data_IF_076656856449
#
_entry.id   IF_076656856449
#
_cell.length_a   1.000
_cell.length_b   1.000
_cell.length_c   1.000
_cell.angle_alpha   90.00
_cell.angle_beta   90.00
_cell.angle_gamma   90.00
#
_symmetry.space_group_name_H-M   'P 1'
#
loop_
_entity.id
_entity.type
_entity.pdbx_description
1 polymer ?
#
# COMPACT_ATOMS: atom_id res chain seq x y z
N UNK A 1 -15.66 -23.39 27.10
CA UNK A 1 -15.91 -22.08 26.89
C UNK A 1 -15.26 -21.92 25.78
N UNK A 2 -15.19 -22.39 24.74
CA UNK A 2 -13.78 -21.62 23.70
C UNK A 2 -13.86 -20.61 23.29
N UNK A 3 -13.27 -19.76 23.54
CA UNK A 3 -13.14 -18.19 22.87
C UNK A 3 -12.99 -18.63 21.70
N UNK A 4 -12.66 -18.74 20.21
CA UNK A 4 -12.48 -18.44 19.23
C UNK A 4 -11.80 -17.18 19.08
N UNK A 5 -10.64 -17.37 19.22
CA UNK A 5 -9.37 -15.96 19.16
C UNK A 5 -9.26 -16.31 17.43
N UNK A 6 -10.19 -15.21 17.01
CA UNK A 6 -9.89 -14.78 15.54
C UNK A 6 -7.81 -14.22 15.37
N UNK A 7 -7.16 -15.03 14.48
CA UNK A 7 -5.90 -14.48 14.39
C UNK A 7 -6.47 -13.37 14.25
N UNK A 8 -5.98 -11.86 14.61
CA UNK A 8 -6.15 -10.88 14.48
C UNK A 8 -5.44 -10.54 13.01
N UNK A 9 -6.30 -9.99 12.18
CA UNK A 9 -6.04 -10.02 10.55
C UNK A 9 -4.75 -8.49 10.89
N UNK A 10 -4.17 -8.67 10.49
CA UNK A 10 -2.98 -7.56 10.32
C UNK A 10 -3.56 -5.98 9.37
N UNK A 11 -3.86 -5.09 10.11
CA UNK A 11 -4.69 -4.32 9.44
C UNK A 11 -3.99 -4.04 7.91
N UNK A 12 -2.69 -4.28 7.99
CA UNK A 12 -2.15 -3.79 7.09
C UNK A 12 -2.97 -4.81 5.66
N UNK A 13 -3.16 -6.18 5.82
CA UNK A 13 -4.11 -6.99 5.15
C UNK A 13 -5.17 -6.55 4.98
N UNK A 14 -5.82 -5.98 5.65
CA UNK A 14 -7.67 -5.72 5.72
C UNK A 14 -7.44 -4.12 4.73
N UNK A 15 -6.71 -3.65 4.79
CA UNK A 15 -6.10 -2.22 3.96
C UNK A 15 -6.28 -2.68 2.41
N UNK A 16 -4.88 -3.88 2.12
CA UNK A 16 -4.62 -4.49 0.41
C UNK A 16 -5.67 -4.78 -0.07
N UNK A 17 -6.69 -5.56 0.64
CA UNK A 17 -7.66 -6.09 0.50
C UNK A 17 -9.01 -5.20 0.05
N UNK A 18 -9.33 -4.34 0.91
CA UNK A 18 -10.37 -3.14 0.36
C UNK A 18 -9.42 -2.47 -0.99
N UNK A 19 -8.15 -1.90 -0.98
CA UNK A 19 -7.62 -1.38 -2.39
C UNK A 19 -8.06 -2.09 -3.51
N UNK A 20 -7.48 -3.46 -3.52
CA UNK A 20 -7.68 -5.07 -4.40
C UNK A 20 -9.03 -4.70 -4.99
N UNK A 21 -9.89 -4.71 -3.57
CA UNK A 21 -11.28 -4.97 -4.19
C UNK A 21 -11.94 -3.76 -4.99
N UNK A 22 -11.59 -2.42 -4.94
CA UNK A 22 -11.62 -1.23 -5.51
C UNK A 22 -11.34 -1.55 -7.25
N UNK A 23 -9.92 -1.55 -7.06
CA UNK A 23 -9.75 -2.50 -9.05
C UNK A 23 -10.15 -3.72 -9.45
N UNK A 24 -10.68 -5.12 -8.41
CA UNK A 24 -11.25 -5.60 -9.09
C UNK A 24 -12.81 -5.18 -9.93
N UNK A 25 -13.71 -4.70 -8.97
CA UNK A 25 -14.95 -4.45 -9.41
C UNK A 25 -14.84 -3.04 -10.73
N UNK A 26 -13.67 -2.65 -10.97
CA UNK A 26 -13.54 -2.19 -12.59
C UNK A 26 -12.72 -3.26 -13.56
N UNK A 27 -13.12 -4.04 -13.00
CA UNK A 27 -12.46 -5.29 -13.84
C UNK A 27 -10.97 -5.82 -14.26
N UNK A 28 -9.81 -4.83 -13.72
CA UNK A 28 -8.61 -4.76 -13.47
C UNK A 28 -7.90 -6.41 -13.08
N UNK A 29 -7.32 -6.78 -13.94
CA UNK A 29 -5.95 -7.81 -13.06
C UNK A 29 -5.38 -7.22 -11.76
N UNK A 30 -5.67 -7.95 -10.87
CA UNK A 30 -5.38 -7.21 -9.87
C UNK A 30 -4.26 -8.67 -9.04
N UNK A 31 -3.30 -7.87 -8.19
CA UNK A 31 -2.58 -8.62 -7.32
C UNK A 31 -2.39 -8.51 -5.95
N UNK A 32 -2.34 -9.26 -4.59
CA UNK A 32 -2.03 -8.79 -3.82
C UNK A 32 -0.60 -9.33 -3.93
N UNK A 33 0.65 -8.74 -3.91
CA UNK A 33 1.88 -8.74 -3.57
C UNK A 33 3.15 -8.49 -3.12
N UNK A 34 4.24 -8.52 -2.13
CA UNK A 34 5.51 -8.14 -1.87
C UNK A 34 6.02 -7.25 -3.05
N UNK A 35 6.04 -6.08 -2.83
CA UNK A 35 6.81 -4.77 -3.58
C UNK A 35 8.12 -5.47 -4.23
N UNK A 36 9.12 -5.88 -3.49
CA UNK A 36 10.25 -6.60 -3.95
C UNK A 36 10.06 -7.91 -4.95
N UNK A 37 8.67 -8.37 -5.03
CA UNK A 37 8.48 -9.34 -6.12
C UNK A 37 8.20 -8.66 -7.16
N UNK A 38 7.53 -7.11 -7.27
CA UNK A 38 6.96 -6.74 -8.14
C UNK A 38 8.87 -6.12 -8.97
N UNK A 39 9.35 -5.92 -8.24
CA UNK A 39 10.74 -5.64 -8.41
C UNK A 39 12.07 -6.44 -9.12
N UNK A 40 11.41 -7.52 -8.57
CA UNK A 40 12.16 -9.05 -9.00
C UNK A 40 13.69 -9.21 -8.08
N UNK A 41 13.02 -8.65 -6.79
CA UNK A 41 14.04 -8.34 -5.65
C UNK A 41 13.94 -9.83 -4.59
N UNK A 42 14.66 -10.65 -4.34
CA UNK A 42 14.61 -11.66 -3.89
C UNK A 42 15.16 -11.51 -1.92
N UNK A 43 15.56 -10.30 -1.69
CA UNK A 43 16.36 -10.52 -0.53
C UNK A 43 15.62 -8.75 0.28
N UNK A 44 15.85 -8.96 1.59
CA UNK A 44 15.31 -7.58 2.67
C UNK A 44 14.20 -7.43 3.08
N UNK A 45 13.89 -5.82 3.53
CA UNK A 45 12.67 -5.35 4.08
C UNK A 45 11.99 -4.90 3.21
N UNK A 46 12.16 -4.60 1.79
CA UNK A 46 11.35 -4.64 0.49
C UNK A 46 10.35 -6.03 0.28
N UNK A 47 10.30 -7.01 0.84
CA UNK A 47 9.77 -8.65 0.99
C UNK A 47 8.38 -8.05 1.80
N UNK A 48 8.90 -7.22 3.19
CA UNK A 48 7.65 -7.07 3.74
C UNK A 48 6.97 -6.46 3.78
N UNK A 49 6.74 -4.81 2.87
CA UNK A 49 6.39 -3.95 2.29
C UNK A 49 5.30 -4.67 1.50
N UNK A 50 4.41 -4.77 1.55
CA UNK A 50 2.80 -5.38 0.83
C UNK A 50 2.40 -4.18 0.08
N UNK A 51 2.03 -4.63 -1.41
CA UNK A 51 1.63 -3.68 -2.55
C UNK A 51 0.06 -4.31 -3.29
N UNK A 52 -0.38 -3.80 -3.74
CA UNK A 52 -1.61 -4.19 -4.91
C UNK A 52 -1.03 -3.85 -6.21
N UNK A 53 -1.05 -4.85 -7.01
CA UNK A 53 -0.53 -4.50 -8.08
C UNK A 53 -1.24 -4.74 -9.35
N UNK A 54 -1.56 -3.48 -10.21
CA UNK A 54 -2.41 -3.74 -11.25
C UNK A 54 -1.83 -3.64 -12.86
N UNK A 55 -1.60 -4.70 -13.17
CA UNK A 55 -0.60 -4.96 -13.54
C UNK A 55 -0.58 -3.98 -15.14
N UNK A 56 -1.91 -4.27 -16.16
CA UNK A 56 -2.04 -3.78 -17.27
C UNK A 56 -2.40 -2.22 -17.12
N UNK A 57 -2.09 -1.74 -16.12
CA UNK A 57 -2.49 -0.43 -15.81
C UNK A 57 -0.64 0.09 -15.23
N UNK A 58 0.18 -0.79 -15.26
CA UNK A 58 0.88 -0.53 -14.53
C UNK A 58 1.02 1.14 -13.32
N UNK A 59 0.19 0.35 -12.37
CA UNK A 59 -0.43 0.86 -11.25
C UNK A 59 0.30 0.18 -9.97
N UNK A 60 0.45 0.51 -8.89
CA UNK A 60 0.82 0.03 -8.06
C UNK A 60 0.36 0.76 -6.40
N UNK A 61 -0.52 -0.21 -5.53
CA UNK A 61 -1.18 0.87 -4.43
C UNK A 61 0.30 0.09 -3.13
N UNK A 62 1.08 0.89 -2.46
CA UNK A 62 1.56 0.43 -1.26
C UNK A 62 1.42 0.34 -0.08
N UNK A 63 1.31 -0.54 0.81
CA UNK A 63 0.40 -0.35 2.02
C UNK A 63 2.01 0.15 2.76
N UNK A 64 1.22 1.74 3.72
CA UNK A 64 2.56 1.65 4.54
C UNK A 64 1.94 1.93 6.13
N UNK A 65 2.92 0.26 6.66
CA UNK A 65 2.54 -0.32 7.97
C UNK A 65 2.91 -0.40 8.93
N UNK A 66 3.86 0.32 8.70
CA UNK A 66 5.45 0.38 9.68
C UNK A 66 6.45 1.70 9.29
N UNK A 67 7.75 1.88 9.05
CA UNK A 67 8.55 2.94 8.76
C UNK A 67 8.73 3.01 7.84
N UNK A 68 8.66 4.55 7.32
CA UNK A 68 8.68 4.98 5.66
C UNK A 68 10.22 4.84 5.29
N UNK A 69 11.28 4.34 5.68
CA UNK A 69 12.31 4.01 5.18
C UNK A 69 12.43 2.79 3.98
N UNK A 70 11.93 1.48 4.60
CA UNK A 70 11.62 0.52 3.54
C UNK A 70 10.52 0.61 2.34
N UNK A 71 9.53 1.78 2.72
CA UNK A 71 8.42 1.73 1.71
C UNK A 71 8.93 2.66 0.62
N UNK A 72 9.99 4.02 1.37
CA UNK A 72 10.73 5.23 0.35
C UNK A 72 11.48 4.89 -0.48
N UNK A 73 12.06 3.38 0.05
CA UNK A 73 13.50 3.07 -1.11
C UNK A 73 12.65 2.22 -1.77
N UNK A 74 11.06 1.30 -2.04
CA UNK A 74 10.09 0.48 -2.48
C UNK A 74 9.60 1.61 -3.51
N UNK A 75 9.30 2.90 -2.93
CA UNK A 75 8.75 3.39 -3.74
C UNK A 75 9.32 4.62 -5.14
N UNK A 76 10.51 4.64 -4.88
CA UNK A 76 11.92 5.40 -5.59
C UNK A 76 12.15 3.92 -6.94
N UNK A 77 12.39 2.89 -6.68
CA UNK A 77 12.22 1.78 -7.45
C UNK A 77 12.11 1.67 -8.27
N UNK A 78 10.38 1.65 -8.27
CA UNK A 78 9.24 1.09 -8.86
C UNK A 78 8.57 2.13 -9.65
N UNK A 79 8.88 3.82 -8.83
CA UNK A 79 8.75 4.89 -10.09
C UNK A 79 10.04 5.04 -11.29
N UNK A 80 11.27 4.77 -10.81
CA UNK A 80 12.38 4.58 -11.55
C UNK A 80 12.03 3.30 -12.77
N UNK A 81 11.20 2.31 -12.17
CA UNK A 81 10.99 1.64 -13.19
C UNK A 81 9.57 1.63 -14.46
N UNK A 82 8.96 2.82 -13.81
CA UNK A 82 7.77 3.57 -14.84
C UNK A 82 6.85 3.05 -13.95
N UNK A 83 6.27 2.94 -12.68
CA UNK A 83 5.48 2.66 -12.37
C UNK A 83 4.66 3.85 -11.91
N UNK A 84 3.39 3.79 -11.76
CA UNK A 84 2.75 5.08 -10.97
C UNK A 84 2.47 3.92 -9.64
N UNK A 85 2.93 4.96 -8.89
CA UNK A 85 2.76 4.36 -7.33
C UNK A 85 2.02 5.42 -6.38
N UNK A 86 0.59 5.28 -5.48
CA UNK A 86 0.12 5.52 -4.55
C UNK A 86 0.93 4.79 -3.42
N UNK A 87 0.60 5.35 -2.06
CA UNK A 87 0.48 4.77 -0.61
C UNK A 87 0.02 5.08 -0.09
N UNK A 88 -0.53 4.03 0.22
CA UNK A 88 -1.76 4.05 1.31
C UNK A 88 -1.36 4.65 3.02
N UNK A 89 -1.93 5.59 3.11
CA UNK A 89 -0.98 5.89 4.99
C UNK A 89 -2.35 5.90 5.55
N UNK A 90 -2.10 5.23 7.05
CA UNK A 90 -3.04 5.81 8.27
C UNK A 90 -3.38 7.31 8.23
N UNK A 91 -4.65 7.74 8.18
CA UNK A 91 -4.72 9.39 8.12
C UNK A 91 -4.12 10.03 9.15
N UNK A 92 -3.87 9.52 10.56
CA UNK A 92 -2.93 9.82 11.64
C UNK A 92 -1.58 9.81 11.54
N UNK A 93 -0.77 9.36 10.22
CA UNK A 93 0.25 9.52 10.08
C UNK A 93 0.45 10.43 8.47
N UNK A 94 -1.15 10.79 8.46
CA UNK A 94 -0.48 11.83 7.05
C UNK A 94 0.25 13.00 6.78
N UNK A 95 0.79 13.27 7.73
CA UNK A 95 1.85 14.51 8.02
C UNK A 95 3.11 13.91 8.11
N UNK A 96 3.58 13.14 8.40
CA UNK A 96 4.87 12.53 8.44
C UNK A 96 4.50 11.78 6.81
N UNK A 97 4.33 11.17 6.49
CA UNK A 97 4.05 10.45 5.31
C UNK A 97 4.09 11.85 4.39
N UNK A 98 4.18 12.80 4.26
CA UNK A 98 4.28 13.97 3.53
C UNK A 98 5.86 14.77 3.50
N UNK A 99 6.68 14.36 5.20
CA UNK A 99 7.83 14.50 5.19
C UNK A 99 8.36 13.73 4.32
N UNK A 100 8.59 12.21 4.25
CA UNK A 100 9.18 11.24 4.49
C UNK A 100 9.10 10.47 2.97
N UNK A 101 8.04 11.31 2.37
CA UNK A 101 7.45 10.41 0.41
C UNK A 101 7.48 11.69 0.13
N UNK A 102 8.10 12.92 0.42
CA UNK A 102 8.28 14.27 -0.54
C UNK A 102 9.43 14.14 -1.73
N UNK A 103 9.37 14.24 -3.51
CA UNK A 103 9.56 14.58 -4.15
C UNK A 103 10.45 12.75 -4.37
N UNK A 104 9.41 11.76 -3.92
CA UNK A 104 9.67 10.59 -4.20
C UNK A 104 9.42 10.01 -5.64
N UNK A 105 8.13 10.62 -6.22
CA UNK A 105 7.30 10.68 -7.55
C UNK A 105 6.10 9.87 -6.84
N UNK A 106 5.92 9.42 -6.04
CA UNK A 106 4.63 8.60 -5.28
C UNK A 106 3.51 9.99 -5.51
N UNK A 107 2.16 9.51 -5.18
CA UNK A 107 1.09 10.21 -4.37
C UNK A 107 0.90 9.43 -3.46
N UNK A 108 0.49 10.55 -1.95
CA UNK A 108 -0.19 9.20 -1.25
C UNK A 108 -1.80 9.34 -0.88
N UNK A 109 -2.84 8.19 -0.31
CA UNK A 109 -4.15 8.25 -0.26
C UNK A 109 -4.25 7.60 1.32
N UNK A 110 -4.70 8.54 1.87
CA UNK A 110 -4.99 8.57 3.77
C UNK A 110 -6.08 7.17 3.26
N UNK A 111 -5.53 6.74 4.77
CA UNK A 111 -6.76 5.77 4.91
C UNK A 111 -7.70 5.91 6.34
N UNK A 112 -8.65 5.33 6.94
CA UNK A 112 -9.38 5.11 8.27
C UNK A 112 -10.15 3.69 8.34
N UNK A 113 -10.45 3.48 9.70
CA UNK A 113 -11.40 2.23 9.70
C UNK A 113 -12.46 3.37 10.18
N UNK A 114 -13.79 3.19 9.53
CA UNK A 114 -15.43 3.63 9.78
C UNK A 114 -16.03 2.25 9.52
N UNK A 115 -16.67 2.32 10.72
CA UNK A 115 -17.68 1.44 10.54
C UNK A 115 -17.39 -0.34 10.23
N UNK A 116 -16.30 -0.68 10.79
CA UNK A 116 -15.29 -1.80 10.46
C UNK A 116 -14.95 -2.10 9.50
N UNK A 117 -15.31 -0.67 8.43
CA UNK A 117 -14.46 -0.83 6.92
C UNK A 117 -13.44 0.08 6.71
N UNK A 118 -12.78 -0.50 6.22
CA UNK A 118 -11.67 0.39 5.56
C UNK A 118 -12.20 1.78 4.64
N UNK A 119 -11.99 2.82 4.79
CA UNK A 119 -12.31 3.44 3.85
C UNK A 119 -11.16 4.78 3.57
N UNK A 120 -11.14 5.20 2.23
CA UNK A 120 -10.03 6.16 1.44
C UNK A 120 -10.17 7.21 1.52
N UNK A 121 -9.83 8.67 1.87
CA UNK A 121 -9.67 9.76 1.23
C UNK A 121 -9.68 10.23 -0.19
N UNK A 122 -8.92 11.45 -0.26
CA UNK A 122 -8.55 11.79 -1.73
C UNK A 122 -7.17 11.76 -1.54
N UNK A 123 -6.65 11.20 -2.94
CA UNK A 123 -5.20 11.07 -3.41
C UNK A 123 -5.00 12.47 -3.14
N UNK A 124 -3.51 12.36 -2.50
CA UNK A 124 -2.52 14.00 -2.62
C UNK A 124 -0.86 14.05 -3.19
N UNK A 125 -0.50 15.24 -3.56
CA UNK A 125 0.95 15.09 -3.38
C UNK A 125 1.92 15.05 -2.53
N UNK A 126 2.81 14.42 -2.03
CA UNK A 126 3.88 14.76 -0.68
C UNK A 126 4.34 15.90 -1.19
#
# INVERSE_FOLDING_TARGET
>A
MAVAVHPQQSIALDVSQAAASIFARSGDLVAEIPVGRILGSVTGEMLSVRAVAVADARHVEVVADGDFDPVRTCVHQLVADGWSVTVLVDLARLGEAHGELRRTGCTIQPWWEADEEIVFGAVETP
#
